data_IF_273227858227
#
_entry.id   IF_273227858227
#
_cell.length_a   1.000
_cell.length_b   1.000
_cell.length_c   1.000
_cell.angle_alpha   90.00
_cell.angle_beta   90.00
_cell.angle_gamma   90.00
#
_symmetry.space_group_name_H-M   'P 1'
#
loop_
_entity.id
_entity.type
_entity.pdbx_description
1 polymer ?
#
# COMPACT_ATOMS: atom_id res chain seq x y z
N UNK A 1 -38.73 -16.39 -24.10
CA UNK A 1 -37.20 -16.86 -24.39
C UNK A 1 -36.75 -16.19 -22.99
N UNK A 2 -36.93 -17.02 -21.98
CA UNK A 2 -35.62 -16.88 -20.58
C UNK A 2 -35.01 -17.75 -19.92
N UNK A 3 -35.38 -19.48 -20.20
CA UNK A 3 -34.82 -20.22 -19.18
C UNK A 3 -33.28 -20.48 -19.78
N UNK A 4 -33.01 -20.67 -21.14
CA UNK A 4 -31.71 -20.46 -21.29
C UNK A 4 -30.82 -19.03 -21.28
N UNK A 5 -30.87 -18.16 -21.20
CA UNK A 5 -30.51 -17.06 -20.99
C UNK A 5 -30.03 -17.26 -19.50
N UNK A 6 -30.99 -17.73 -18.61
CA UNK A 6 -30.97 -17.50 -16.79
C UNK A 6 -29.90 -18.92 -17.05
N UNK A 7 -30.36 -19.82 -17.50
CA UNK A 7 -28.93 -21.17 -17.64
C UNK A 7 -27.49 -20.83 -18.10
N UNK A 8 -27.36 -19.93 -19.12
CA UNK A 8 -26.13 -19.59 -19.33
C UNK A 8 -25.63 -18.24 -18.21
N UNK A 9 -26.42 -17.45 -17.63
CA UNK A 9 -25.70 -16.82 -16.52
C UNK A 9 -25.13 -17.61 -15.23
N UNK A 10 -26.32 -18.41 -14.76
CA UNK A 10 -26.06 -19.41 -13.74
C UNK A 10 -24.47 -20.24 -14.24
N UNK A 11 -24.29 -20.46 -15.35
CA UNK A 11 -23.09 -21.28 -15.99
C UNK A 11 -21.27 -20.56 -15.69
N UNK A 12 -22.29 -19.10 -16.22
CA UNK A 12 -20.71 -18.01 -16.71
C UNK A 12 -20.47 -17.54 -14.75
N UNK A 13 -21.70 -17.67 -13.97
CA UNK A 13 -21.39 -17.17 -12.58
C UNK A 13 -20.76 -17.86 -11.51
N UNK A 14 -21.13 -19.61 -11.84
CA UNK A 14 -20.23 -20.53 -11.56
C UNK A 14 -18.86 -20.67 -12.16
N UNK A 15 -18.87 -20.15 -12.94
CA UNK A 15 -17.57 -19.84 -13.59
C UNK A 15 -16.52 -19.30 -12.86
N UNK A 16 -16.91 -17.93 -13.08
CA UNK A 16 -16.19 -17.03 -12.49
C UNK A 16 -15.99 -17.32 -10.71
N UNK A 17 -16.60 -17.66 -10.06
CA UNK A 17 -16.72 -18.04 -8.91
C UNK A 17 -15.88 -19.18 -8.60
N UNK A 18 -15.53 -20.33 -9.39
CA UNK A 18 -14.33 -21.44 -9.77
C UNK A 18 -12.68 -20.19 -9.81
N UNK A 19 -13.13 -19.70 -10.67
CA UNK A 19 -11.73 -19.01 -11.33
C UNK A 19 -11.14 -18.36 -10.19
N UNK A 20 -11.85 -17.51 -9.55
CA UNK A 20 -11.64 -16.77 -8.60
C UNK A 20 -11.31 -17.30 -7.53
N UNK A 21 -11.77 -18.51 -6.58
CA UNK A 21 -11.23 -19.08 -5.74
C UNK A 21 -10.01 -19.75 -5.85
N UNK A 22 -9.69 -20.17 -7.24
CA UNK A 22 -8.17 -20.76 -7.59
C UNK A 22 -7.09 -19.84 -7.91
N UNK A 23 -7.40 -18.97 -8.22
CA UNK A 23 -6.85 -17.42 -8.42
C UNK A 23 -6.45 -17.00 -6.51
N UNK A 24 -7.49 -17.04 -5.26
CA UNK A 24 -7.31 -16.65 -4.29
C UNK A 24 -6.35 -18.04 -3.26
N UNK A 25 -6.64 -19.05 -3.84
CA UNK A 25 -5.66 -20.69 -3.24
C UNK A 25 -4.55 -20.01 -3.83
N UNK A 26 -3.84 -19.51 -4.95
CA UNK A 26 -2.78 -19.30 -5.33
C UNK A 26 -1.88 -17.97 -4.88
N UNK A 27 -2.39 -17.11 -4.72
CA UNK A 27 -2.24 -15.62 -3.83
C UNK A 27 -1.79 -15.80 -2.83
N UNK A 28 -2.69 -16.99 -1.84
CA UNK A 28 -2.37 -17.50 -0.29
C UNK A 28 -0.91 -18.62 -0.57
N UNK A 29 -0.63 -18.73 -1.56
CA UNK A 29 0.04 -19.46 -1.76
C UNK A 29 1.71 -18.94 -2.08
N UNK A 30 1.76 -17.51 -2.69
CA UNK A 30 2.71 -16.60 -2.83
C UNK A 30 2.55 -15.85 -1.90
N UNK A 31 1.80 -15.44 -1.24
CA UNK A 31 2.04 -14.68 0.01
C UNK A 31 2.76 -15.51 1.44
N UNK A 32 2.14 -16.93 1.45
CA UNK A 32 3.25 -18.20 2.30
C UNK A 32 4.46 -18.03 1.73
N UNK A 33 5.09 -17.98 0.84
CA UNK A 33 6.54 -17.87 0.46
C UNK A 33 6.90 -16.95 0.58
N UNK A 34 6.08 -15.44 0.33
CA UNK A 34 6.75 -14.31 1.03
C UNK A 34 6.55 -14.45 2.31
N UNK A 35 5.89 -14.59 3.12
CA UNK A 35 6.16 -14.51 4.68
C UNK A 35 7.36 -15.05 5.21
N UNK A 36 7.80 -16.01 4.66
CA UNK A 36 8.91 -16.37 5.36
C UNK A 36 10.20 -15.65 4.74
N UNK A 37 10.21 -15.40 3.30
CA UNK A 37 11.05 -14.05 3.15
C UNK A 37 11.42 -13.18 3.75
N UNK A 38 9.93 -12.14 4.53
CA UNK A 38 10.08 -11.39 5.23
C UNK A 38 10.53 -11.37 6.63
N UNK A 39 10.10 -12.64 7.15
CA UNK A 39 10.72 -12.83 8.70
C UNK A 39 12.40 -13.12 8.42
N UNK A 40 12.99 -13.07 7.16
CA UNK A 40 14.63 -13.51 7.20
C UNK A 40 15.08 -12.42 6.59
N UNK A 41 14.17 -11.31 6.10
CA UNK A 41 15.15 -9.97 5.16
C UNK A 41 16.00 -9.16 5.59
N UNK A 42 15.29 -9.24 7.39
CA UNK A 42 15.68 -7.82 8.21
C UNK A 42 17.49 -8.15 8.41
N UNK A 43 17.66 -9.53 8.19
CA UNK A 43 19.27 -10.17 8.52
C UNK A 43 20.18 -10.76 7.59
N UNK A 44 19.35 -10.71 6.22
CA UNK A 44 19.86 -11.56 5.09
C UNK A 44 20.26 -10.50 4.25
N UNK A 45 21.16 -10.75 3.56
CA UNK A 45 21.56 -9.49 2.09
C UNK A 45 20.71 -9.74 1.28
N UNK A 46 19.79 -8.72 0.28
CA UNK A 46 19.01 -8.68 -0.17
C UNK A 46 19.01 -9.29 -1.46
N UNK A 47 20.62 -10.20 -1.83
CA UNK A 47 20.42 -10.98 -3.00
C UNK A 47 21.06 -12.74 -2.57
N UNK A 48 21.08 -13.11 -1.12
CA UNK A 48 20.61 -14.31 -0.39
C UNK A 48 20.02 -15.47 -1.24
N UNK A 49 21.07 -15.85 -1.96
CA UNK A 49 20.80 -17.35 -2.88
C UNK A 49 19.79 -18.31 -2.28
N UNK A 50 19.73 -18.36 -0.99
CA UNK A 50 18.89 -19.37 -0.43
C UNK A 50 17.22 -18.71 -0.19
N UNK A 51 16.70 -17.46 -0.57
CA UNK A 51 15.82 -16.90 -0.79
C UNK A 51 15.11 -17.31 -2.17
N UNK A 52 15.79 -17.16 -2.95
CA UNK A 52 15.61 -17.16 -4.59
C UNK A 52 14.15 -18.48 -4.83
N UNK A 53 14.51 -19.67 -4.37
CA UNK A 53 13.29 -20.82 -4.33
C UNK A 53 12.36 -20.27 -3.93
N UNK A 54 12.50 -19.61 -2.82
CA UNK A 54 11.06 -18.79 -1.95
C UNK A 54 10.25 -17.78 -3.23
N UNK A 55 10.90 -16.93 -3.48
CA UNK A 55 10.53 -15.67 -4.33
C UNK A 55 10.29 -16.00 -5.83
N UNK A 56 11.20 -17.02 -6.39
CA UNK A 56 10.45 -17.47 -7.39
C UNK A 56 9.07 -18.41 -7.28
N UNK A 57 8.75 -19.42 -6.26
CA UNK A 57 7.39 -20.16 -6.16
C UNK A 57 6.49 -18.62 -5.71
N UNK A 58 6.89 -17.62 -5.24
CA UNK A 58 5.99 -16.49 -4.83
C UNK A 58 5.45 -16.34 -6.38
N UNK A 59 6.79 -15.84 -6.80
CA UNK A 59 6.45 -15.10 -8.29
C UNK A 59 5.88 -16.27 -9.35
N UNK A 60 5.83 -17.35 -9.08
CA UNK A 60 5.22 -18.46 -10.25
C UNK A 60 3.64 -18.33 -9.41
N UNK A 61 3.07 -18.50 -8.26
CA UNK A 61 1.91 -18.77 -8.04
C UNK A 61 0.94 -17.19 -8.38
N UNK A 62 1.81 -16.03 -8.26
CA UNK A 62 1.17 -14.51 -8.65
C UNK A 62 1.02 -14.67 -10.00
N UNK A 63 1.77 -15.48 -10.90
CA UNK A 63 1.66 -15.12 -12.54
C UNK A 63 0.40 -16.01 -12.42
N UNK A 64 0.62 -17.34 -12.45
CA UNK A 64 -0.85 -17.74 -12.27
C UNK A 64 -2.16 -17.54 -11.63
N UNK A 65 -1.98 -16.57 -10.50
CA UNK A 65 -3.27 -16.14 -10.13
C UNK A 65 -3.60 -14.95 -11.14
N UNK A 66 -3.12 -14.23 -11.78
CA UNK A 66 -3.42 -13.58 -13.06
C UNK A 66 -3.84 -14.38 -14.36
N UNK A 67 -3.38 -15.28 -14.13
CA UNK A 67 -3.86 -16.23 -15.48
C UNK A 67 -5.12 -16.60 -14.99
N UNK A 68 -5.07 -16.62 -13.65
CA UNK A 68 -6.54 -18.00 -13.57
C UNK A 68 -7.54 -16.60 -13.14
N UNK A 69 -7.45 -14.95 -12.85
CA UNK A 69 -8.24 -14.14 -12.51
C UNK A 69 -7.32 -12.50 -13.13
N UNK A 70 -7.20 -12.10 -14.16
CA UNK A 70 -6.77 -11.31 -14.59
C UNK A 70 -7.15 -10.13 -13.67
N UNK A 71 -8.31 -9.77 -13.17
CA UNK A 71 -8.72 -8.34 -12.31
C UNK A 71 -8.19 -8.04 -10.63
N UNK A 72 -7.49 -8.86 -10.38
CA UNK A 72 -6.82 -8.75 -9.02
C UNK A 72 -6.15 -8.21 -9.02
N UNK A 73 -5.76 -7.26 -8.84
CA UNK A 73 -4.94 -5.74 -8.50
C UNK A 73 -4.18 -6.30 -7.17
N UNK A 74 -4.07 -6.73 -6.16
CA UNK A 74 -3.57 -7.80 -5.25
C UNK A 74 -2.38 -8.37 -5.55
N UNK A 75 -2.54 -9.63 -6.81
CA UNK A 75 -1.35 -9.95 -7.43
C UNK A 75 -0.95 -9.60 -7.48
N UNK A 76 -1.57 -8.58 -8.91
CA UNK A 76 -0.84 -7.69 -9.85
C UNK A 76 0.34 -6.37 -8.87
N UNK A 77 0.17 -6.31 -7.83
CA UNK A 77 0.97 -5.14 -7.00
C UNK A 77 1.99 -6.17 -6.54
N UNK A 78 1.66 -7.70 -5.97
CA UNK A 78 2.99 -8.37 -5.43
C UNK A 78 4.00 -8.63 -6.44
N UNK A 79 2.98 -8.89 -7.72
CA UNK A 79 3.82 -9.32 -8.79
C UNK A 79 5.17 -7.91 -9.13
N UNK A 80 4.66 -7.16 -9.47
CA UNK A 80 5.13 -5.52 -9.27
C UNK A 80 6.53 -5.53 -8.71
N UNK A 81 5.89 -5.95 -7.26
CA UNK A 81 6.73 -6.01 -6.02
C UNK A 81 8.20 -6.25 -6.24
N UNK A 82 7.85 -7.97 -6.49
CA UNK A 82 8.40 -8.76 -6.34
C UNK A 82 9.37 -8.33 -7.78
N UNK A 83 9.34 -7.94 -8.53
CA UNK A 83 9.96 -7.14 -9.43
C UNK A 83 10.90 -6.45 -9.47
N UNK A 84 10.67 -4.94 -8.80
CA UNK A 84 10.92 -4.15 -8.46
C UNK A 84 12.07 -3.95 -7.08
N UNK A 85 11.89 -4.79 -6.10
CA UNK A 85 12.39 -4.96 -4.93
C UNK A 85 13.31 -6.11 -4.72
N UNK A 86 12.70 -7.10 -5.04
CA UNK A 86 13.73 -8.53 -4.59
C UNK A 86 14.73 -9.07 -6.05
N UNK A 87 14.88 -9.48 -6.03
CA UNK A 87 16.47 -10.02 -6.57
C UNK A 87 16.17 -11.57 -7.37
N UNK A 88 14.78 -11.64 -8.22
CA UNK A 88 14.01 -12.72 -8.48
C UNK A 88 15.03 -13.12 -10.29
N UNK A 89 15.34 -14.96 -10.80
CA UNK A 89 15.87 -14.58 -12.00
C UNK A 89 15.02 -14.22 -12.85
N UNK A 90 15.12 -13.65 -13.63
CA UNK A 90 13.83 -12.96 -14.67
C UNK A 90 12.94 -11.86 -14.27
N UNK A 91 13.78 -11.41 -13.13
CA UNK A 91 13.10 -10.04 -13.04
C UNK A 91 13.72 -8.76 -13.56
N UNK A 92 12.54 -7.95 -14.33
CA UNK A 92 12.81 -6.84 -15.00
C UNK A 92 12.23 -5.73 -14.50
N UNK A 93 12.82 -4.55 -13.70
CA UNK A 93 12.30 -3.79 -13.57
C UNK A 93 11.14 -2.78 -14.22
N UNK A 94 11.74 -3.02 -15.33
CA UNK A 94 10.64 -2.04 -16.46
C UNK A 94 9.31 -2.93 -16.19
N UNK A 95 8.90 -4.41 -16.07
CA UNK A 95 7.53 -5.21 -16.36
C UNK A 95 7.31 -5.04 -14.55
N UNK A 96 8.34 -4.75 -13.60
CA UNK A 96 7.44 -4.07 -12.58
C UNK A 96 6.63 -3.19 -12.42
N UNK A 97 7.78 -1.87 -12.86
CA UNK A 97 6.96 -0.54 -12.69
C UNK A 97 5.44 -0.68 -13.73
N UNK A 98 5.03 -1.43 -14.91
CA UNK A 98 4.44 -1.95 -15.56
C UNK A 98 3.16 -2.07 -15.35
N UNK A 99 3.30 -3.20 -14.22
CA UNK A 99 2.83 -3.80 -13.65
C UNK A 99 1.95 -2.74 -12.44
N UNK A 100 3.20 -2.04 -11.63
CA UNK A 100 2.68 -0.92 -10.75
C UNK A 100 1.49 -0.22 -10.72
N UNK A 101 1.86 0.16 -12.27
CA UNK A 101 0.69 1.51 -12.79
C UNK A 101 -0.46 0.62 -12.76
N UNK A 102 -0.12 -0.41 -13.57
CA UNK A 102 -1.58 -1.11 -13.52
C UNK A 102 -2.25 -1.05 -12.43
N UNK A 103 -1.54 -1.84 -11.80
CA UNK A 103 -2.30 -2.39 -10.02
C UNK A 103 -3.30 -0.76 -9.51
N UNK A 104 -2.74 0.23 -9.66
CA UNK A 104 -2.83 1.28 -9.12
C UNK A 104 -4.04 1.81 -9.78
N UNK A 105 -3.75 1.84 -11.06
CA UNK A 105 -4.87 2.50 -11.67
C UNK A 105 -6.26 1.89 -11.76
N UNK A 106 -6.05 0.08 -11.58
CA UNK A 106 -7.20 -0.49 -11.25
C UNK A 106 -7.61 -0.53 -9.87
N UNK A 107 -6.90 0.56 -8.79
CA UNK A 107 -7.20 0.88 -7.59
C UNK A 107 -7.26 0.29 -6.39
N UNK A 108 -5.60 -0.46 -6.41
CA UNK A 108 -5.34 -1.13 -5.25
C UNK A 108 -4.24 0.24 -4.49
N UNK A 109 -4.78 0.21 -3.35
CA UNK A 109 -4.50 0.89 -2.43
C UNK A 109 -3.15 0.95 -1.85
N UNK A 110 -2.24 -0.07 -2.18
CA UNK A 110 -0.66 -0.92 -1.52
C UNK A 110 -0.26 -0.16 -2.87
N UNK A 111 -0.65 -0.40 -4.18
CA UNK A 111 0.26 0.03 -5.49
C UNK A 111 -0.09 1.57 -5.63
N UNK A 112 -1.00 2.37 -5.46
CA UNK A 112 -1.01 3.63 -5.28
C UNK A 112 -0.32 4.21 -4.71
N UNK A 113 0.02 3.84 -3.33
CA UNK A 113 1.07 4.23 -1.99
C UNK A 113 2.16 4.33 -2.62
N UNK A 114 2.67 2.63 -3.34
CA UNK A 114 4.07 2.60 -3.70
C UNK A 114 4.07 3.37 -4.67
N UNK A 115 3.58 3.86 -5.87
CA UNK A 115 3.51 4.53 -6.99
C UNK A 115 3.36 5.98 -6.27
N UNK A 116 3.03 6.45 -5.80
CA UNK A 116 3.16 7.95 -5.41
C UNK A 116 4.14 8.38 -4.55
N UNK A 117 4.52 7.56 -3.69
CA UNK A 117 6.28 7.32 -3.02
C UNK A 117 7.17 7.39 -3.79
N UNK A 118 7.54 6.42 -5.29
CA UNK A 118 8.46 6.22 -6.16
C UNK A 118 8.58 7.58 -7.02
N UNK A 119 7.46 8.34 -7.37
CA UNK A 119 7.13 9.27 -7.79
C UNK A 119 7.66 10.73 -7.18
N UNK A 120 7.67 10.52 -6.30
CA UNK A 120 8.38 11.70 -4.94
C UNK A 120 9.87 11.46 -4.98
N UNK A 121 10.19 10.20 -5.01
CA UNK A 121 11.92 9.78 -4.97
C UNK A 121 12.34 10.13 -5.88
N UNK A 122 12.01 10.20 -6.92
CA UNK A 122 12.54 9.24 -8.51
C UNK A 122 12.66 11.21 -9.33
N UNK A 123 11.78 11.89 -8.94
CA UNK A 123 11.80 12.86 -9.34
C UNK A 123 11.94 14.38 -8.70
N UNK A 124 13.11 15.60 -8.84
CA UNK A 124 13.25 16.69 -8.32
C UNK A 124 12.21 17.85 -9.03
N UNK A 125 11.04 17.39 -9.88
CA UNK A 125 10.33 18.30 -10.74
C UNK A 125 8.84 18.87 -10.04
N UNK A 126 8.29 19.52 -10.19
CA UNK A 126 6.84 20.01 -9.43
C UNK A 126 5.80 19.46 -10.08
N UNK A 127 6.06 19.04 -11.40
CA UNK A 127 4.90 18.01 -12.17
C UNK A 127 4.83 16.73 -11.66
N UNK A 128 5.79 15.55 -11.43
CA UNK A 128 5.45 14.53 -10.47
C UNK A 128 5.05 14.79 -9.23
N UNK A 129 4.99 16.00 -8.34
CA UNK A 129 4.22 15.77 -6.72
C UNK A 129 3.01 15.98 -7.46
N UNK A 130 2.41 16.38 -8.69
CA UNK A 130 1.36 16.71 -8.07
C UNK A 130 0.46 15.31 -8.51
N UNK A 131 1.13 14.66 -9.70
CA UNK A 131 0.97 13.04 -9.85
C UNK A 131 0.79 12.18 -8.70
N UNK A 132 1.98 12.16 -7.89
CA UNK A 132 2.46 11.20 -6.64
C UNK A 132 1.28 11.78 -5.78
N UNK A 133 0.73 13.29 -5.31
CA UNK A 133 -0.15 13.66 -4.37
C UNK A 133 -1.29 12.95 -5.32
N UNK A 134 -2.36 12.80 -6.52
CA UNK A 134 -3.11 12.10 -6.57
C UNK A 134 -3.02 10.72 -6.70
N UNK A 135 -2.18 10.11 -6.45
CA UNK A 135 -1.75 8.60 -6.12
C UNK A 135 -2.03 8.40 -4.70
N UNK A 136 -1.34 9.52 -3.94
CA UNK A 136 -1.25 9.20 -2.42
C UNK A 136 -2.99 9.41 -1.60
N UNK A 137 -3.65 10.71 -2.50
CA UNK A 137 -4.91 10.67 -2.25
C UNK A 137 -5.42 9.44 -2.14
N UNK A 138 -5.82 8.97 -3.47
CA UNK A 138 -6.67 7.82 -3.64
C UNK A 138 -6.47 6.34 -2.92
N UNK A 139 -5.24 6.76 -2.34
CA UNK A 139 -4.65 5.86 -0.94
C UNK A 139 -5.11 6.41 0.36
N UNK A 140 -5.46 7.30 0.31
CA UNK A 140 -5.79 7.56 1.67
C UNK A 140 -7.45 7.38 2.11
N UNK A 141 -8.21 7.89 0.47
CA UNK A 141 -9.49 7.57 0.34
C UNK A 141 -10.06 6.08 1.07
N UNK A 142 -8.93 5.12 0.70
CA UNK A 142 -9.00 3.94 0.98
C UNK A 142 -8.40 3.27 2.49
N UNK A 143 -7.72 4.65 3.27
CA UNK A 143 -7.24 4.72 4.61
C UNK A 143 -6.06 3.37 4.46
N UNK A 144 -4.96 3.70 3.75
CA UNK A 144 -3.94 3.24 3.76
C UNK A 144 -3.14 3.97 4.61
N UNK A 145 -2.51 2.94 5.49
CA UNK A 145 -2.09 3.49 6.77
C UNK A 145 -0.84 4.08 6.42
N UNK A 146 0.28 3.73 5.48
CA UNK A 146 1.52 4.72 4.93
C UNK A 146 0.69 6.28 4.38
N UNK A 147 -0.52 5.93 3.64
CA UNK A 147 -0.77 7.15 3.11
C UNK A 147 -1.07 8.41 3.78
N UNK A 148 -2.12 7.82 4.91
CA UNK A 148 -2.47 8.46 5.80
C UNK A 148 -1.46 9.20 6.65
N UNK A 149 -0.70 8.31 6.98
CA UNK A 149 1.03 8.95 7.84
C UNK A 149 1.56 9.93 6.90
N UNK A 150 1.77 9.60 5.70
CA UNK A 150 1.79 10.80 4.62
C UNK A 150 1.65 12.47 4.65
N UNK A 151 -0.17 12.09 4.49
CA UNK A 151 -1.21 12.92 4.72
C UNK A 151 -0.65 14.04 6.21
N UNK A 152 -0.63 13.20 7.26
CA UNK A 152 -0.45 13.71 8.76
C UNK A 152 0.84 14.11 8.27
N UNK A 153 1.91 13.92 7.96
CA UNK A 153 3.36 14.73 8.04
C UNK A 153 2.88 16.07 7.23
N UNK A 154 2.15 16.10 6.27
CA UNK A 154 2.08 17.46 5.31
C UNK A 154 1.28 18.08 6.14
N UNK A 155 -0.03 17.73 6.70
CA UNK A 155 -0.65 18.50 7.47
C UNK A 155 0.51 19.50 8.96
N UNK A 156 1.44 18.45 9.17
CA UNK A 156 2.42 18.95 10.16
C UNK A 156 3.35 19.72 9.96
N UNK A 157 3.98 19.82 8.86
CA UNK A 157 4.62 21.11 7.96
C UNK A 157 4.18 21.95 7.59
N UNK A 158 3.06 21.67 7.13
CA UNK A 158 2.67 22.86 6.15
C UNK A 158 2.96 23.06 4.90
N UNK A 159 3.44 21.64 4.05
CA UNK A 159 3.87 21.93 2.52
C UNK A 159 3.07 21.61 1.85
N UNK A 160 2.89 22.26 1.16
CA UNK A 160 1.66 23.04 0.21
C UNK A 160 0.34 23.17 0.98
N UNK A 161 -0.09 22.95 2.08
CA UNK A 161 -1.49 23.28 2.84
C UNK A 161 -1.26 23.74 4.46
N UNK A 162 -2.13 24.38 4.50
CA UNK A 162 -1.99 25.01 5.79
C UNK A 162 -2.23 24.02 6.95
N UNK A 163 -0.60 24.39 7.68
CA UNK A 163 -0.37 23.54 8.86
C UNK A 163 -1.89 23.62 9.88
N UNK A 164 -2.08 22.22 10.04
CA UNK A 164 -3.29 22.08 10.96
C UNK A 164 -3.16 20.67 11.80
N UNK A 165 -2.60 20.74 12.79
CA UNK A 165 -1.94 20.03 14.12
C UNK A 165 -3.08 18.96 14.68
N UNK A 166 -4.30 19.31 14.54
CA UNK A 166 -6.00 18.60 14.30
C UNK A 166 -5.84 17.82 13.36
N UNK A 167 -5.96 18.06 12.47
CA UNK A 167 -5.89 17.16 11.27
C UNK A 167 -4.81 16.14 11.20
N UNK A 168 -3.49 16.55 11.65
CA UNK A 168 -2.26 15.22 11.45
C UNK A 168 -2.45 14.40 12.66
N UNK A 169 -3.38 15.05 13.59
CA UNK A 169 -3.79 14.01 14.85
C UNK A 169 -4.27 13.11 14.26
N UNK A 170 -5.34 13.66 13.70
CA UNK A 170 -6.40 12.45 12.95
C UNK A 170 -6.15 11.17 11.99
N UNK A 171 -5.02 11.91 11.14
CA UNK A 171 -4.57 10.94 10.09
C UNK A 171 -3.91 9.82 11.23
N UNK A 172 -2.67 10.46 11.88
CA UNK A 172 -2.24 9.34 12.58
C UNK A 172 -2.31 8.80 13.80
N UNK A 173 -3.58 9.29 14.44
CA UNK A 173 -4.22 8.12 14.91
C UNK A 173 -5.20 7.20 14.09
N UNK A 174 -5.80 7.51 13.03
CA UNK A 174 -6.22 6.21 12.36
C UNK A 174 -5.18 5.70 11.35
N UNK A 175 -3.85 6.03 11.30
CA UNK A 175 -2.89 5.02 10.65
C UNK A 175 -2.48 4.24 11.50
N UNK A 176 -2.36 4.58 12.97
CA UNK A 176 -1.93 3.84 13.92
C UNK A 176 -3.45 2.75 14.32
N UNK A 177 -4.15 2.80 14.32
CA UNK A 177 -5.21 2.24 14.36
C UNK A 177 -4.96 1.07 13.42
N UNK A 178 -4.56 0.87 12.23
CA UNK A 178 -3.87 0.05 11.15
C UNK A 178 -3.04 -0.48 11.02
N UNK A 179 -2.39 0.15 12.58
CA UNK A 179 -0.76 -0.89 12.66
C UNK A 179 0.31 -0.22 12.47
N UNK A 180 0.33 0.97 11.53
CA UNK A 180 1.64 1.90 11.13
C UNK A 180 2.44 2.32 12.63
N UNK A 181 3.17 1.93 13.04
CA UNK A 181 3.94 1.80 13.91
C UNK A 181 4.98 4.04 13.94
N UNK A 182 5.20 4.41 12.75
CA UNK A 182 6.04 5.37 12.45
C UNK A 182 4.52 6.48 13.22
N UNK A 183 3.19 5.80 12.61
CA UNK A 183 2.31 6.78 12.72
C UNK A 183 1.67 6.93 14.20
N UNK A 184 1.76 5.76 14.90
CA UNK A 184 2.09 5.61 16.47
C UNK A 184 2.84 6.18 17.27
N UNK A 185 3.83 6.72 16.92
CA UNK A 185 5.35 7.21 17.29
C UNK A 185 5.08 8.55 17.21
N UNK A 186 4.18 9.09 15.43
CA UNK A 186 4.48 10.64 15.46
C UNK A 186 3.13 11.07 16.41
N UNK A 187 1.85 10.29 16.31
CA UNK A 187 0.61 10.49 17.52
C UNK A 187 1.17 10.65 18.30
N UNK A 188 1.98 9.57 19.14
CA UNK A 188 2.22 9.88 20.76
C UNK A 188 3.22 11.39 20.63
N UNK A 189 4.02 11.95 19.57
CA UNK A 189 4.78 12.47 20.03
C UNK A 189 4.17 14.38 19.63
N UNK A 190 3.45 14.38 19.10
CA UNK A 190 2.59 15.38 19.21
C UNK A 190 1.21 15.49 20.59
N UNK A 191 0.77 14.26 20.44
CA UNK A 191 -0.10 14.39 21.91
C UNK A 191 0.84 15.42 22.95
N UNK A 192 1.90 14.38 23.08
CA UNK A 192 2.94 15.05 24.62
C UNK A 192 3.04 16.72 24.22
N UNK A 193 3.55 16.97 22.46
CA UNK A 193 3.80 18.22 22.36
C UNK A 193 2.80 19.29 23.09
N UNK A 194 1.44 18.56 22.68
CA UNK A 194 0.12 19.32 22.56
C UNK A 194 -0.07 19.72 24.47
N UNK A 195 0.05 18.54 24.94
CA UNK A 195 -0.29 18.56 26.44
C UNK A 195 0.99 19.29 27.40
N UNK A 196 2.02 19.53 26.20
CA UNK A 196 2.85 20.40 27.06
C UNK A 196 2.86 21.67 26.91
N UNK A 197 2.79 22.43 25.68
CA UNK A 197 2.41 23.73 25.61
C UNK A 197 0.87 24.25 26.39
N UNK A 198 -0.25 23.37 26.28
CA UNK A 198 -1.37 23.59 27.21
C UNK A 198 -0.77 23.58 28.87
N UNK A 199 0.20 22.90 29.35
CA UNK A 199 0.94 23.10 30.94
C UNK A 199 1.84 24.50 31.07
N UNK A 200 2.58 24.48 29.82
CA UNK A 200 3.39 25.63 29.72
C UNK A 200 2.54 27.34 29.64
N UNK A 201 1.42 27.13 28.88
CA UNK A 201 0.74 28.64 29.04
C UNK A 201 0.14 28.52 30.36
N UNK A 202 0.35 30.40 31.04
CA UNK A 202 0.04 30.39 32.02
C UNK A 202 -1.43 30.68 32.45
N UNK A 203 -2.28 30.42 33.26
CA UNK A 203 -3.03 30.88 33.24
C UNK A 203 -2.88 32.15 33.77
N UNK A 204 -3.48 32.86 33.21
CA UNK A 204 -3.29 34.49 33.83
C UNK A 204 -4.43 34.44 34.59
N UNK A 205 -4.52 34.72 35.88
CA UNK A 205 -5.32 35.47 36.97
C UNK A 205 -6.77 36.12 36.31
N UNK A 206 -7.85 35.41 36.71
CA UNK A 206 -9.34 36.11 35.97
C UNK A 206 -8.91 37.40 37.18
N UNK A 207 -8.88 38.50 36.76
CA UNK A 207 -9.15 39.89 37.21
C UNK A 207 -10.59 40.09 37.57
N UNK A 208 -11.16 39.41 38.82
CA UNK A 208 -12.33 40.08 39.03
C UNK A 208 -12.17 41.28 39.88
#
# INVERSE_FOLDING_TARGET
>A
MPLSVLFCLIHTSREMHSRNKKAMELIAKGWSALKEVDRVIDYCELNDKRLIPLLRAAKENFELALEADNSNTHARYWLSKLHLKYHVPGACKAIGAALLVEAADMGDKDAQYELGCRLRVENDYVQSDQQAFYYLEKAVDQLHPGALYLLGAVYLTGDCVKKDISSALWCFHRASEKGHAGAAIAYGSLLLRVLFLRCSSPRMPNKI
#
